data_IF_727300846757
#
_entry.id   IF_727300846757
#
_cell.length_a   1.000
_cell.length_b   1.000
_cell.length_c   1.000
_cell.angle_alpha   90.00
_cell.angle_beta   90.00
_cell.angle_gamma   90.00
#
_symmetry.space_group_name_H-M   'P 1'
#
loop_
_entity.id
_entity.type
_entity.pdbx_description
1 polymer ?
#
# COMPACT_ATOMS: atom_id res chain seq x y z
N UNK A 1 -1.98 -54.20 26.62
CA UNK A 1 -3.09 -53.44 26.55
C UNK A 1 -3.41 -52.47 27.37
N UNK A 2 -3.59 -53.06 28.44
CA UNK A 2 -3.92 -51.82 29.09
C UNK A 2 -3.05 -50.72 29.17
N UNK A 3 -2.08 -50.60 29.53
CA UNK A 3 -1.06 -49.44 29.96
C UNK A 3 -1.10 -48.17 28.49
N UNK A 4 -0.52 -48.83 27.75
CA UNK A 4 -0.94 -48.07 26.43
C UNK A 4 -2.35 -47.24 26.29
N UNK A 5 -3.43 -47.75 27.18
CA UNK A 5 -4.62 -47.68 26.31
C UNK A 5 -4.69 -46.44 27.71
N UNK A 6 -4.48 -46.88 28.45
CA UNK A 6 -4.11 -45.79 29.46
C UNK A 6 -3.73 -44.03 29.66
N UNK A 7 -1.91 -44.46 28.89
CA UNK A 7 -1.57 -43.36 28.66
C UNK A 7 -1.84 -42.36 27.21
N UNK A 8 -2.71 -42.71 26.43
CA UNK A 8 -3.70 -42.42 25.23
C UNK A 8 -4.43 -41.39 25.24
N UNK A 9 -5.38 -42.29 26.65
CA UNK A 9 -6.37 -41.17 27.25
C UNK A 9 -6.26 -39.93 28.55
N UNK A 10 -4.69 -40.26 28.98
CA UNK A 10 -4.17 -39.31 29.71
C UNK A 10 -4.13 -37.88 28.92
N UNK A 11 -3.04 -38.75 27.34
CA UNK A 11 -2.59 -37.43 26.76
C UNK A 11 -3.91 -36.80 25.65
N UNK A 12 -5.08 -37.30 26.01
CA UNK A 12 -6.07 -37.02 25.10
C UNK A 12 -6.95 -35.64 26.06
N UNK A 13 -6.81 -36.27 27.29
CA UNK A 13 -7.23 -35.10 28.27
C UNK A 13 -6.52 -34.32 28.16
N UNK A 14 -5.18 -34.52 28.34
CA UNK A 14 -4.11 -32.94 28.60
C UNK A 14 -4.53 -32.04 27.44
N UNK A 15 -3.88 -32.60 26.68
CA UNK A 15 -4.48 -31.77 24.89
C UNK A 15 -6.08 -31.49 24.69
N UNK A 16 -7.02 -31.95 25.63
CA UNK A 16 -8.28 -31.24 25.65
C UNK A 16 -8.32 -29.37 26.34
N UNK A 17 -7.59 -29.89 27.80
CA UNK A 17 -7.43 -28.93 28.40
C UNK A 17 -6.70 -28.05 28.02
N UNK A 18 -5.37 -27.95 27.05
CA UNK A 18 -4.69 -27.32 26.42
C UNK A 18 -5.58 -26.48 25.25
N UNK A 19 -6.14 -27.00 24.56
CA UNK A 19 -7.63 -26.43 23.36
C UNK A 19 -8.30 -25.28 23.92
N UNK A 20 -9.02 -26.03 24.84
CA UNK A 20 -9.94 -25.25 25.83
C UNK A 20 -9.29 -24.18 26.18
N UNK A 21 -8.11 -24.05 26.99
CA UNK A 21 -7.36 -22.71 27.20
C UNK A 21 -6.49 -21.86 26.05
N UNK A 22 -6.39 -22.22 24.71
CA UNK A 22 -6.37 -21.93 23.89
C UNK A 22 -7.43 -21.25 23.57
N UNK A 23 -8.21 -21.80 23.30
CA UNK A 23 -9.86 -20.95 22.81
C UNK A 23 -10.33 -19.82 23.95
N UNK A 24 -10.03 -19.67 25.33
CA UNK A 24 -9.99 -18.62 25.79
C UNK A 24 -9.59 -17.65 25.65
N UNK A 25 -8.12 -17.65 25.69
CA UNK A 25 -7.30 -17.04 25.16
C UNK A 25 -7.36 -16.58 23.99
N UNK A 26 -7.99 -17.23 22.68
CA UNK A 26 -8.34 -16.81 21.68
C UNK A 26 -9.24 -15.67 21.53
N UNK A 27 -10.81 -15.92 22.58
CA UNK A 27 -11.83 -15.33 23.17
C UNK A 27 -11.30 -14.33 23.72
N UNK A 28 -10.47 -13.68 24.27
CA UNK A 28 -9.86 -12.76 24.91
C UNK A 28 -9.42 -11.76 24.20
N UNK A 29 -8.13 -12.27 23.12
CA UNK A 29 -7.52 -11.31 21.91
C UNK A 29 -8.84 -10.95 21.20
N UNK A 30 -9.58 -11.75 20.74
CA UNK A 30 -10.68 -11.11 19.80
C UNK A 30 -11.42 -9.87 20.50
N UNK A 31 -11.85 -9.88 21.77
CA UNK A 31 -12.38 -8.96 22.32
C UNK A 31 -11.77 -7.76 22.40
N UNK A 32 -10.42 -8.52 22.70
CA UNK A 32 -9.16 -7.04 23.13
C UNK A 32 -9.24 -6.17 21.37
N UNK A 33 -9.22 -7.27 20.30
CA UNK A 33 -8.96 -6.74 18.87
C UNK A 33 -10.32 -5.71 18.71
N UNK A 34 -11.99 -6.43 19.27
CA UNK A 34 -12.39 -5.69 18.95
C UNK A 34 -12.71 -4.48 19.19
N UNK A 35 -12.43 -4.02 21.12
CA UNK A 35 -12.55 -2.95 21.83
C UNK A 35 -11.92 -2.13 21.06
N UNK A 36 -10.57 -2.16 20.75
CA UNK A 36 -8.99 -1.48 19.82
C UNK A 36 -9.70 -1.20 18.32
N UNK A 37 -10.22 -1.26 17.77
CA UNK A 37 -10.86 -1.25 16.46
C UNK A 37 -12.56 0.08 16.78
N UNK A 38 -13.43 -0.31 17.91
CA UNK A 38 -14.39 0.48 18.55
C UNK A 38 -13.31 1.98 18.84
N UNK A 39 -12.38 2.05 19.60
CA UNK A 39 -11.86 2.98 20.16
C UNK A 39 -11.42 3.83 19.15
N UNK A 40 -10.71 3.08 18.40
CA UNK A 40 -10.09 3.85 16.72
C UNK A 40 -11.04 4.76 15.89
N UNK A 41 -12.03 3.73 15.97
CA UNK A 41 -13.22 4.11 14.86
C UNK A 41 -13.95 5.72 15.83
N UNK A 42 -13.74 5.75 16.75
CA UNK A 42 -14.89 6.71 17.28
C UNK A 42 -13.92 7.78 18.19
N UNK A 43 -12.52 7.82 17.58
CA UNK A 43 -11.69 8.83 17.90
C UNK A 43 -11.83 9.90 16.42
N UNK A 44 -11.54 8.92 15.06
CA UNK A 44 -12.18 9.29 14.08
C UNK A 44 -13.36 10.09 13.98
N UNK A 45 -14.07 9.64 14.01
CA UNK A 45 -15.36 10.07 14.40
C UNK A 45 -15.18 11.38 14.91
N UNK A 46 -14.81 11.47 16.38
CA UNK A 46 -14.40 12.65 16.97
C UNK A 46 -13.43 13.55 16.26
N UNK A 47 -12.52 13.57 15.75
CA UNK A 47 -11.73 14.39 15.28
C UNK A 47 -12.78 15.14 13.24
N UNK A 48 -13.41 14.47 13.05
CA UNK A 48 -14.42 14.30 11.57
C UNK A 48 -15.81 15.71 12.59
N UNK A 49 -16.51 15.00 13.51
CA UNK A 49 -17.25 15.63 14.45
C UNK A 49 -16.77 17.31 14.46
N UNK A 50 -15.57 16.86 15.04
CA UNK A 50 -15.14 18.57 15.62
C UNK A 50 -14.71 19.50 14.34
N UNK A 51 -14.51 18.90 13.63
CA UNK A 51 -13.96 19.45 12.15
C UNK A 51 -15.65 20.49 11.35
N UNK A 52 -16.32 19.42 11.57
CA UNK A 52 -17.90 19.72 11.13
C UNK A 52 -18.24 20.77 12.17
N UNK A 53 -18.33 20.70 13.51
CA UNK A 53 -18.46 22.04 13.97
C UNK A 53 -17.59 23.41 13.92
N UNK A 54 -16.37 23.04 13.80
CA UNK A 54 -15.93 24.50 13.58
C UNK A 54 -16.50 24.98 12.21
N UNK A 55 -17.07 24.16 11.00
CA UNK A 55 -17.01 24.72 9.86
C UNK A 55 -18.23 24.85 9.63
N UNK A 56 -19.58 24.96 10.78
CA UNK A 56 -20.78 25.44 11.76
C UNK A 56 -20.74 26.16 11.82
N UNK A 57 -19.93 27.09 12.85
CA UNK A 57 -19.48 28.25 13.30
C UNK A 57 -19.14 29.06 12.20
N UNK A 58 -18.07 28.42 11.50
CA UNK A 58 -17.76 29.46 10.31
C UNK A 58 -18.57 29.99 9.18
N UNK A 59 -19.87 29.06 9.02
CA UNK A 59 -20.54 29.30 8.27
C UNK A 59 -21.86 30.41 9.12
N UNK A 60 -22.12 29.92 9.97
CA UNK A 60 -23.15 31.07 11.00
C UNK A 60 -22.27 32.39 11.29
N UNK A 61 -20.88 32.42 11.19
CA UNK A 61 -20.13 33.43 11.21
C UNK A 61 -20.49 34.29 10.00
N UNK A 62 -19.83 33.83 8.72
CA UNK A 62 -20.31 34.48 7.42
C UNK A 62 -21.79 34.74 7.51
N UNK A 63 -22.89 34.19 7.88
CA UNK A 63 -24.04 34.43 7.58
C UNK A 63 -24.82 35.74 8.51
N UNK A 64 -23.82 35.98 9.38
CA UNK A 64 -23.95 36.76 10.49
C UNK A 64 -23.34 38.12 10.04
N UNK A 65 -21.90 38.00 9.38
CA UNK A 65 -21.52 39.01 8.67
C UNK A 65 -21.92 39.30 7.44
N UNK A 66 -22.33 38.34 6.63
CA UNK A 66 -23.36 38.93 5.24
C UNK A 66 -24.99 39.62 5.39
N UNK A 67 -25.50 39.54 6.77
CA UNK A 67 -27.01 39.53 6.96
C UNK A 67 -26.23 41.29 7.33
N UNK A 68 -24.84 41.73 8.12
CA UNK A 68 -24.66 43.01 8.56
C UNK A 68 -23.90 43.49 7.46
N UNK A 69 -23.74 43.30 6.90
CA UNK A 69 -23.87 43.95 4.99
C UNK A 69 -24.73 44.37 4.33
N UNK A 70 -25.57 43.17 4.21
CA UNK A 70 -27.04 43.82 3.76
C UNK A 70 -27.75 44.86 4.35
N UNK A 71 -27.61 45.07 5.31
CA UNK A 71 -28.25 46.16 6.45
C UNK A 71 -27.15 47.33 5.75
N UNK A 72 -26.39 47.07 5.91
CA UNK A 72 -25.30 48.22 5.38
C UNK A 72 -25.47 48.81 3.78
N UNK A 73 -25.43 47.80 2.78
CA UNK A 73 -25.91 47.58 1.62
C UNK A 73 -27.49 48.27 1.48
N UNK A 74 -28.74 47.68 2.43
CA UNK A 74 -29.82 48.30 2.55
C UNK A 74 -30.00 49.72 2.79
N UNK A 75 -29.29 50.84 3.65
CA UNK A 75 -29.07 51.83 3.77
C UNK A 75 -28.56 52.72 2.53
N UNK A 76 -28.14 52.04 1.85
CA UNK A 76 -27.38 52.60 0.64
C UNK A 76 -28.48 52.43 -0.72
N UNK A 77 -29.48 51.55 -0.79
CA UNK A 77 -29.79 51.15 -2.16
C UNK A 77 -31.64 51.66 -2.26
N UNK A 78 -31.81 51.99 -0.50
CA UNK A 78 -32.87 53.55 -0.78
C UNK A 78 -33.04 54.33 -2.21
N UNK A 79 -31.91 54.22 -2.83
CA UNK A 79 -31.38 55.36 -3.72
C UNK A 79 -31.34 54.50 -5.14
N UNK A 80 -31.76 53.49 -5.29
CA UNK A 80 -31.91 53.20 -6.89
C UNK A 80 -32.43 51.62 -7.37
N UNK A 81 -33.50 52.58 -7.60
CA UNK A 81 -34.68 51.49 -8.51
C UNK A 81 -34.37 50.01 -9.26
N UNK A 82 -34.12 48.98 -8.70
CA UNK A 82 -34.05 48.15 -9.70
C UNK A 82 -35.10 46.93 -9.08
N UNK A 83 -35.80 46.40 -10.02
CA UNK A 83 -36.65 45.61 -10.84
C UNK A 83 -36.58 44.04 -10.16
N UNK A 84 -37.33 44.13 -8.73
CA UNK A 84 -37.41 42.68 -8.26
C UNK A 84 -37.38 41.21 -8.70
N UNK A 85 -38.34 41.49 -9.62
CA UNK A 85 -38.55 40.16 -10.73
C UNK A 85 -37.09 39.16 -11.37
N UNK A 86 -36.50 39.88 -11.66
CA UNK A 86 -35.46 39.22 -12.47
C UNK A 86 -34.43 38.69 -11.56
N UNK A 87 -34.20 39.65 -10.17
CA UNK A 87 -33.26 39.03 -9.45
C UNK A 87 -33.73 37.71 -8.66
N UNK A 88 -34.72 37.50 -8.72
CA UNK A 88 -35.48 36.07 -7.93
C UNK A 88 -35.26 34.92 -9.02
N UNK A 89 -35.24 35.24 -10.06
CA UNK A 89 -35.09 34.56 -11.22
C UNK A 89 -34.24 34.29 -11.04
N UNK A 90 -32.86 35.26 -11.30
CA UNK A 90 -32.04 34.88 -11.14
C UNK A 90 -31.27 33.74 -10.19
N UNK A 91 -31.76 34.01 -8.84
CA UNK A 91 -31.12 33.43 -7.38
C UNK A 91 -31.46 31.91 -7.56
N UNK A 92 -32.95 31.78 -8.04
CA UNK A 92 -33.58 30.20 -8.42
C UNK A 92 -32.67 29.77 -9.36
N UNK A 93 -32.36 30.15 -10.41
CA UNK A 93 -31.45 29.23 -11.18
C UNK A 93 -29.88 29.04 -10.41
N UNK A 94 -29.57 29.90 -9.97
CA UNK A 94 -28.00 29.65 -8.86
C UNK A 94 -28.57 28.79 -7.75
N UNK A 95 -29.32 28.41 -7.59
CA UNK A 95 -29.64 27.59 -6.12
C UNK A 95 -29.73 26.28 -7.30
N UNK A 96 -30.90 26.29 -8.15
CA UNK A 96 -31.08 24.91 -9.30
C UNK A 96 -29.64 24.54 -9.29
N UNK A 97 -28.56 25.46 -9.88
CA UNK A 97 -27.16 25.32 -10.39
C UNK A 97 -26.64 24.48 -9.53
N UNK A 98 -26.63 24.91 -8.22
CA UNK A 98 -26.07 24.35 -7.24
C UNK A 98 -26.25 23.02 -6.84
N UNK A 99 -27.91 23.00 -6.41
CA UNK A 99 -28.24 21.60 -6.53
C UNK A 99 -28.09 20.79 -7.35
N UNK A 100 -28.02 20.97 -8.50
CA UNK A 100 -27.22 20.08 -9.70
C UNK A 100 -26.06 19.52 -9.66
N UNK A 101 -25.55 20.43 -9.27
CA UNK A 101 -23.88 20.55 -8.84
C UNK A 101 -23.16 19.29 -7.84
N UNK A 102 -24.06 19.85 -6.79
CA UNK A 102 -24.01 19.12 -5.53
C UNK A 102 -24.34 17.45 -5.61
N UNK A 103 -25.74 17.34 -6.25
CA UNK A 103 -26.53 16.18 -6.60
C UNK A 103 -25.15 15.34 -7.29
N UNK A 104 -24.51 15.97 -8.63
CA UNK A 104 -23.32 15.00 -9.76
C UNK A 104 -22.34 15.18 -8.79
N UNK A 105 -22.31 15.85 -7.75
CA UNK A 105 -21.19 15.25 -6.73
C UNK A 105 -21.14 14.25 -5.79
N UNK A 106 -22.14 14.21 -5.59
CA UNK A 106 -22.76 13.05 -4.78
C UNK A 106 -22.67 11.73 -5.28
N UNK A 107 -23.38 11.77 -6.56
CA UNK A 107 -23.47 10.44 -7.32
C UNK A 107 -22.00 9.89 -7.49
N UNK A 108 -21.20 10.50 -8.33
CA UNK A 108 -19.80 10.17 -8.45
C UNK A 108 -19.18 9.82 -7.43
N UNK A 109 -19.53 10.07 -6.02
CA UNK A 109 -18.78 9.99 -4.42
C UNK A 109 -19.54 8.14 -4.41
N UNK A 110 -20.97 8.08 -4.65
CA UNK A 110 -21.35 7.13 -4.27
C UNK A 110 -20.70 5.78 -5.55
N UNK A 111 -20.84 6.25 -6.78
CA UNK A 111 -20.25 5.12 -7.49
C UNK A 111 -18.61 4.71 -7.32
N UNK A 112 -17.95 5.95 -6.86
CA UNK A 112 -16.29 5.86 -6.75
C UNK A 112 -16.61 4.52 -5.19
N UNK A 113 -17.39 4.73 -4.24
CA UNK A 113 -17.41 3.67 -3.22
C UNK A 113 -17.96 2.38 -3.60
N UNK A 114 -19.20 2.51 -4.71
CA UNK A 114 -19.15 1.22 -4.89
C UNK A 114 -18.58 0.07 -5.57
N UNK A 115 -17.66 1.13 -6.56
CA UNK A 115 -16.46 0.34 -7.18
C UNK A 115 -15.64 -0.50 -6.50
N UNK A 116 -15.07 0.71 -5.25
CA UNK A 116 -13.71 0.25 -4.41
C UNK A 116 -14.67 -0.82 -3.39
N UNK A 117 -16.00 -0.93 -2.21
CA UNK A 117 -16.39 -2.38 -2.48
C UNK A 117 -16.27 -3.43 -3.66
N UNK A 118 -16.93 -3.39 -4.54
CA UNK A 118 -17.13 -4.65 -5.25
C UNK A 118 -15.62 -5.13 -5.42
N UNK A 119 -14.15 -4.03 -5.74
CA UNK A 119 -13.07 -4.58 -5.81
C UNK A 119 -12.61 -5.09 -4.73
N UNK A 120 -13.12 -5.04 -3.42
CA UNK A 120 -12.33 -5.41 -1.95
C UNK A 120 -13.26 -6.76 -1.73
N UNK A 121 -14.76 -6.72 -2.84
CA UNK A 121 -15.27 -8.08 -2.43
C UNK A 121 -14.79 -9.22 -3.18
N UNK A 122 -14.50 -8.95 -4.47
CA UNK A 122 -13.79 -9.70 -5.77
C UNK A 122 -12.72 -9.68 -4.88
N UNK A 123 -11.88 -9.25 -4.52
CA UNK A 123 -10.11 -9.58 -4.02
C UNK A 123 -10.69 -10.52 -2.81
N UNK A 124 -11.70 -10.48 -1.32
CA UNK A 124 -11.90 -11.05 -0.81
C UNK A 124 -12.13 -12.54 -0.74
N UNK A 125 -13.17 -13.20 -1.69
CA UNK A 125 -13.52 -13.93 -2.83
C UNK A 125 -12.29 -14.90 -3.37
N UNK A 126 -11.52 -14.35 -4.01
CA UNK A 126 -10.16 -14.96 -4.69
C UNK A 126 -9.58 -14.92 -3.35
N UNK A 127 -8.92 -14.68 -2.65
CA UNK A 127 -8.12 -15.04 -1.35
C UNK A 127 -8.70 -16.09 -0.17
N UNK A 128 -10.07 -16.40 -0.57
CA UNK A 128 -11.10 -17.36 0.19
C UNK A 128 -10.76 -18.24 -0.86
N UNK A 129 -10.91 -18.53 -2.15
CA UNK A 129 -10.53 -19.46 -3.05
C UNK A 129 -9.25 -20.04 -3.12
N UNK A 130 -7.96 -19.18 -2.74
CA UNK A 130 -6.87 -19.93 -2.45
C UNK A 130 -6.73 -20.85 -1.57
N UNK A 131 -7.40 -19.99 -0.27
CA UNK A 131 -7.30 -20.72 1.11
C UNK A 131 -7.87 -22.30 1.02
N UNK A 132 -9.24 -22.02 0.23
CA UNK A 132 -10.47 -23.28 -0.09
C UNK A 132 -9.62 -24.33 -0.29
N UNK A 133 -8.63 -23.98 -2.12
CA UNK A 133 -7.88 -24.90 -2.48
C UNK A 133 -6.72 -25.72 -1.70
N UNK A 134 -5.89 -24.69 -0.78
CA UNK A 134 -5.47 -25.24 0.09
C UNK A 134 -5.21 -26.33 1.16
N UNK A 135 -6.88 -25.89 1.39
CA UNK A 135 -7.30 -26.67 2.73
C UNK A 135 -7.66 -27.95 2.27
N UNK A 136 -8.46 -28.05 0.59
CA UNK A 136 -8.73 -28.97 -0.07
C UNK A 136 -7.70 -30.02 -0.19
N UNK A 137 -6.61 -29.46 -1.04
CA UNK A 137 -5.03 -30.48 -0.77
C UNK A 137 -4.52 -30.80 0.14
N UNK A 138 -4.43 -30.15 1.32
CA UNK A 138 -4.91 -30.87 2.98
C UNK A 138 -5.38 -31.78 3.54
N UNK A 139 -6.36 -32.29 2.90
CA UNK A 139 -7.53 -32.51 3.32
C UNK A 139 -6.74 -33.94 2.79
N UNK A 140 -6.98 -34.11 1.32
CA UNK A 140 -7.05 -35.06 0.83
C UNK A 140 -5.54 -35.99 1.26
N UNK A 141 -4.58 -34.80 1.30
CA UNK A 141 -2.98 -35.46 1.98
C UNK A 141 -3.81 -36.53 3.36
N UNK A 142 -4.12 -35.85 4.08
CA UNK A 142 -4.93 -36.71 5.26
C UNK A 142 -5.34 -38.00 4.95
N UNK A 143 -6.81 -37.81 3.80
CA UNK A 143 -7.46 -39.03 3.74
C UNK A 143 -6.33 -40.40 2.74
N UNK A 144 -5.59 -39.77 2.43
CA UNK A 144 -4.22 -40.83 1.92
C UNK A 144 -3.42 -41.39 3.38
N UNK A 145 -2.97 -40.81 3.83
CA UNK A 145 -2.59 -40.94 5.07
C UNK A 145 -3.42 -42.13 5.64
N UNK A 146 -4.64 -41.49 6.33
CA UNK A 146 -5.61 -42.28 6.67
C UNK A 146 -5.71 -43.72 6.22
N UNK A 147 -6.10 -43.67 4.95
CA UNK A 147 -5.91 -45.09 4.05
C UNK A 147 -4.80 -45.97 3.98
N UNK A 148 -3.87 -45.47 4.51
CA UNK A 148 -2.08 -45.98 4.03
C UNK A 148 -2.31 -46.72 5.48
N UNK A 149 -2.53 -46.46 6.53
CA UNK A 149 -2.82 -46.82 7.97
C UNK A 149 -3.96 -47.49 8.00
N UNK A 150 -5.09 -47.56 7.58
CA UNK A 150 -6.14 -48.42 7.75
C UNK A 150 -5.40 -49.84 6.94
N UNK A 151 -4.99 -49.15 5.39
CA UNK A 151 -4.17 -51.01 4.95
C UNK A 151 -3.27 -51.41 5.65
N UNK A 152 -2.36 -50.68 6.66
CA UNK A 152 -1.33 -51.51 7.13
C UNK A 152 -2.06 -51.90 8.73
N UNK A 153 -3.30 -51.23 9.41
CA UNK A 153 -3.61 -52.02 10.58
C UNK A 153 -4.61 -53.18 9.65
N UNK A 154 -5.42 -53.69 8.30
CA UNK A 154 -5.42 -53.95 7.85
C UNK A 154 -4.44 -55.70 7.75
N UNK A 155 -3.21 -55.25 7.53
CA UNK A 155 -2.57 -56.36 7.05
C UNK A 155 -2.25 -57.25 8.42
N UNK A 156 -1.97 -56.05 9.63
CA UNK A 156 -1.76 -56.57 10.55
C UNK A 156 -2.62 -57.36 11.80
N UNK A 157 -4.17 -57.79 11.26
CA UNK A 157 -4.75 -58.04 11.58
C UNK A 157 -5.27 -59.61 11.18
N UNK A 158 -4.54 -60.51 10.44
CA UNK A 158 -3.92 -61.41 9.98
C UNK A 158 -3.70 -62.40 10.91
N UNK A 159 -4.60 -62.70 11.94
CA UNK A 159 -4.70 -63.94 12.73
C UNK A 159 -4.17 -65.24 12.10
N UNK A 160 -3.05 -65.42 12.35
CA UNK A 160 -2.56 -67.13 12.12
C UNK A 160 -3.71 -67.88 13.30
N UNK A 161 -4.15 -68.90 12.88
CA UNK A 161 -5.47 -69.71 13.68
C UNK A 161 -4.37 -70.85 14.32
N UNK A 162 -4.57 -70.87 15.54
CA UNK A 162 -3.92 -72.30 15.63
C UNK A 162 -4.20 -73.57 15.59
N UNK A 163 -3.59 -74.60 14.56
CA UNK A 163 -3.58 -76.02 14.61
C UNK A 163 -3.11 -76.35 14.11
N UNK A 164 -2.10 -76.70 13.97
CA UNK A 164 -1.75 -78.06 13.10
C UNK A 164 -0.09 -78.02 14.08
N UNK A 165 0.43 -79.44 14.67
CA UNK A 165 1.77 -79.72 14.78
C UNK A 165 2.67 -80.41 13.76
N UNK A 166 3.61 -79.70 14.36
CA UNK A 166 4.95 -80.09 13.28
C UNK A 166 6.40 -79.50 13.60
N UNK A 167 6.85 -80.37 14.21
CA UNK A 167 8.61 -79.61 14.49
C UNK A 167 9.01 -78.81 13.99
N UNK A 168 9.92 -77.99 14.04
CA UNK A 168 11.19 -78.17 14.17
C UNK A 168 11.74 -76.83 14.96
N UNK A 169 12.98 -77.49 15.95
CA UNK A 169 13.88 -76.70 16.48
C UNK A 169 15.17 -75.93 15.94
N UNK A 170 15.39 -75.02 15.71
CA UNK A 170 16.99 -74.10 15.45
C UNK A 170 17.06 -72.67 16.02
N UNK A 171 17.59 -72.42 16.74
CA UNK A 171 18.90 -71.24 16.77
C UNK A 171 18.61 -70.08 16.73
N UNK A 172 18.41 -69.25 17.58
CA UNK A 172 18.55 -67.97 17.73
C UNK A 172 20.30 -67.72 17.02
N UNK A 173 20.71 -66.68 16.96
CA UNK A 173 22.14 -66.00 17.40
C UNK A 173 21.93 -64.69 17.63
N UNK A 174 22.64 -64.26 19.02
CA UNK A 174 22.88 -63.29 19.22
C UNK A 174 23.37 -61.93 18.32
N UNK A 175 23.38 -60.93 17.80
CA UNK A 175 24.10 -59.77 17.78
C UNK A 175 26.17 -59.19 18.09
N UNK A 176 26.09 -58.21 18.03
CA UNK A 176 25.73 -57.38 17.04
C UNK A 176 27.07 -56.88 15.83
N UNK A 177 26.75 -55.34 15.69
CA UNK A 177 27.45 -53.99 14.42
C UNK A 177 28.16 -54.35 13.16
N UNK A 178 27.97 -53.61 12.32
CA UNK A 178 28.72 -52.60 11.64
C UNK A 178 28.03 -51.42 10.25
N UNK A 179 28.51 -50.55 10.80
CA UNK A 179 28.33 -48.89 9.90
C UNK A 179 28.61 -49.28 8.82
N UNK A 180 27.74 -48.10 7.95
CA UNK A 180 28.12 -46.96 7.26
C UNK A 180 26.68 -46.69 6.90
N UNK A 181 25.93 -45.51 6.13
CA UNK A 181 26.53 -44.10 6.18
C UNK A 181 25.01 -43.07 6.36
N UNK A 182 25.28 -41.84 6.60
CA UNK A 182 24.49 -40.76 5.46
C UNK A 182 22.94 -40.53 6.58
N UNK A 183 22.21 -39.93 7.48
CA UNK A 183 22.10 -38.56 7.77
C UNK A 183 21.25 -37.94 7.04
N UNK A 184 19.58 -37.19 7.51
CA UNK A 184 19.88 -36.44 8.55
C UNK A 184 18.18 -35.92 9.01
N UNK A 185 18.07 -35.90 10.11
CA UNK A 185 17.51 -34.73 11.31
C UNK A 185 16.23 -34.35 10.45
N UNK A 186 15.35 -34.22 11.60
CA UNK A 186 14.10 -33.12 12.14
C UNK A 186 13.15 -33.31 13.09
N UNK A 187 13.75 -32.37 14.39
CA UNK A 187 13.43 -32.42 15.10
C UNK A 187 14.13 -30.52 15.63
N UNK A 188 12.94 -29.62 15.92
CA UNK A 188 13.29 -28.75 16.91
C UNK A 188 13.70 -27.25 16.00
N UNK A 189 12.37 -26.23 16.66
CA UNK A 189 12.92 -24.30 16.41
C UNK A 189 13.83 -24.18 17.44
N UNK A 190 14.70 -23.42 16.51
CA UNK A 190 14.60 -22.50 17.68
C UNK A 190 14.73 -20.95 17.61
N UNK A 191 14.01 -19.79 17.74
CA UNK A 191 14.26 -18.37 18.10
C UNK A 191 15.71 -18.05 18.50
N UNK A 192 16.04 -17.01 18.23
CA UNK A 192 16.34 -15.44 18.48
C UNK A 192 17.47 -14.72 17.51
N UNK A 193 16.96 -13.54 18.05
CA UNK A 193 17.79 -11.85 17.98
C UNK A 193 19.32 -11.86 17.44
N UNK A 194 19.37 -10.63 17.06
CA UNK A 194 20.30 -9.99 15.81
C UNK A 194 22.07 -10.33 17.05
N UNK A 195 22.75 -9.85 16.54
CA UNK A 195 24.01 -8.99 16.89
C UNK A 195 25.06 -9.05 16.17
N UNK A 196 25.58 -8.30 15.11
CA UNK A 196 26.91 -7.52 14.37
C UNK A 196 28.14 -8.22 15.15
N UNK A 197 29.21 -8.53 14.11
CA UNK A 197 30.40 -7.64 14.19
C UNK A 197 31.36 -7.45 13.00
N UNK A 198 31.60 -6.10 13.51
CA UNK A 198 32.45 -5.25 12.06
C UNK A 198 33.76 -5.73 11.92
N UNK A 199 34.69 -5.62 10.65
CA UNK A 199 36.15 -4.95 10.90
C UNK A 199 36.02 -4.63 9.40
N UNK A 200 36.35 -3.36 8.73
CA UNK A 200 37.51 -2.78 8.64
C UNK A 200 38.35 -3.31 7.59
N UNK A 201 38.81 -3.03 6.76
CA UNK A 201 39.98 -2.45 5.82
C UNK A 201 40.36 -2.30 4.56
N UNK A 202 40.40 -0.71 3.45
CA UNK A 202 41.31 -0.59 3.04
C UNK A 202 40.78 -0.67 1.44
N UNK A 203 40.44 -0.21 0.39
CA UNK A 203 41.52 0.96 -0.27
C UNK A 203 42.60 0.19 -1.30
N UNK A 204 41.86 0.34 -2.39
CA UNK A 204 42.74 0.81 -3.76
C UNK A 204 42.21 1.10 -5.08
N UNK A 205 42.93 1.97 -5.61
CA UNK A 205 42.08 2.60 -6.82
C UNK A 205 43.54 2.29 -8.04
N UNK A 206 42.99 2.26 -9.25
CA UNK A 206 43.92 2.76 -10.53
C UNK A 206 42.86 1.97 -11.77
N UNK A 207 42.37 2.49 -12.62
CA UNK A 207 42.54 3.06 -14.13
C UNK A 207 43.50 2.71 -15.26
N UNK A 208 42.08 2.81 -16.01
CA UNK A 208 42.32 2.23 -17.65
C UNK A 208 42.72 1.39 -18.72
N UNK A 209 42.04 0.72 -19.45
CA UNK A 209 42.94 1.21 -20.41
C UNK A 209 41.61 0.53 -22.18
N UNK A 210 41.62 1.42 -22.74
CA UNK A 210 40.74 1.04 -24.15
C UNK A 210 40.81 0.07 -24.93
N UNK A 211 40.16 -0.57 -25.89
CA UNK A 211 40.06 -0.28 -27.56
C UNK A 211 38.89 -1.12 -27.48
N UNK A 212 38.02 -0.56 -28.91
CA UNK A 212 37.28 -1.39 -30.01
C UNK A 212 37.14 -2.74 -30.15
N UNK A 213 36.69 -3.52 -30.50
CA UNK A 213 35.63 -3.50 -32.00
C UNK A 213 34.79 -4.31 -32.01
N UNK A 214 33.66 -4.38 -33.09
CA UNK A 214 31.89 -4.30 -33.01
C UNK A 214 31.92 -5.95 -33.02
N UNK A 215 30.15 -5.98 -32.93
CA UNK A 215 29.38 -6.91 -33.82
C UNK A 215 28.87 -8.12 -32.77
N UNK A 216 27.36 -8.06 -32.48
CA UNK A 216 26.48 -8.96 -32.77
C UNK A 216 26.53 -10.08 -32.07
N UNK A 217 26.01 -10.40 -31.35
CA UNK A 217 24.97 -11.43 -30.79
C UNK A 217 23.53 -11.32 -30.10
N UNK A 218 22.74 -11.44 -30.03
CA UNK A 218 21.75 -11.22 -29.69
C UNK A 218 20.83 -11.93 -28.36
N UNK A 219 22.20 -12.49 -27.22
CA UNK A 219 21.16 -13.44 -26.15
C UNK A 219 20.21 -12.28 -25.21
N UNK A 220 18.89 -12.97 -25.21
CA UNK A 220 17.94 -12.26 -24.19
C UNK A 220 18.44 -13.25 -23.32
N UNK A 221 19.21 -12.19 -22.26
CA UNK A 221 19.49 -12.56 -20.51
C UNK A 221 18.61 -11.82 -19.91
N UNK A 222 17.65 -12.87 -19.57
CA UNK A 222 16.33 -12.15 -18.42
C UNK A 222 17.48 -11.43 -16.79
N UNK A 223 17.53 -10.24 -17.10
CA UNK A 223 18.03 -9.62 -15.63
C UNK A 223 16.94 -9.79 -14.58
N UNK A 224 16.81 -10.47 -13.53
CA UNK A 224 16.91 -10.70 -12.31
C UNK A 224 17.41 -9.61 -11.62
N UNK A 225 16.74 -8.54 -11.01
CA UNK A 225 16.76 -7.58 -10.55
C UNK A 225 15.27 -7.85 -9.22
N UNK A 226 15.95 -8.83 -8.34
CA UNK A 226 14.88 -8.79 -7.35
C UNK A 226 15.69 -7.90 -6.15
N UNK A 227 15.66 -6.99 -6.17
CA UNK A 227 16.18 -6.11 -5.44
C UNK A 227 14.74 -5.63 -4.16
N UNK A 228 14.62 -5.74 -3.03
CA UNK A 228 13.31 -5.65 -2.30
C UNK A 228 13.45 -4.72 -1.17
N UNK A 229 13.57 -3.53 -1.53
CA UNK A 229 13.72 -2.44 -0.54
C UNK A 229 12.99 -2.41 0.19
N UNK A 230 13.21 -2.63 1.60
CA UNK A 230 12.45 -2.62 2.55
C UNK A 230 12.05 -1.44 3.79
N UNK A 231 11.57 -0.84 3.46
CA UNK A 231 11.71 0.12 4.21
C UNK A 231 10.68 0.33 5.32
N UNK A 232 11.25 0.28 6.92
CA UNK A 232 11.17 0.31 7.85
C UNK A 232 10.71 1.89 7.81
N UNK A 233 9.21 1.91 8.06
CA UNK A 233 8.68 3.12 8.22
C UNK A 233 8.79 3.31 10.22
N UNK A 234 10.33 3.56 10.88
CA UNK A 234 10.40 4.08 12.35
C UNK A 234 9.29 4.99 12.74
N UNK A 235 8.13 4.18 13.34
CA UNK A 235 7.49 4.26 14.11
C UNK A 235 7.02 2.78 15.33
N UNK A 236 7.57 3.16 16.24
CA UNK A 236 7.28 2.10 17.48
C UNK A 236 6.23 0.43 16.88
N UNK A 237 6.87 -0.68 17.05
CA UNK A 237 6.93 -2.21 17.37
C UNK A 237 5.03 -2.22 17.22
N UNK A 238 4.56 -2.76 16.09
CA UNK A 238 3.70 -3.32 16.01
C UNK A 238 3.48 -4.01 15.02
N UNK A 239 3.30 -5.48 14.86
CA UNK A 239 3.26 -6.58 13.91
C UNK A 239 2.46 -6.08 12.51
N UNK A 240 2.71 -4.70 11.79
CA UNK A 240 1.80 -4.15 11.37
C UNK A 240 2.34 -4.49 9.59
N UNK A 241 1.19 -5.16 8.94
CA UNK A 241 1.09 -5.63 7.92
C UNK A 241 2.34 -4.59 6.60
N UNK A 242 3.34 -5.46 6.53
CA UNK A 242 4.64 -4.98 5.92
C UNK A 242 3.98 -4.94 4.40
N UNK A 243 3.67 -3.75 3.81
CA UNK A 243 3.49 -3.77 2.00
C UNK A 243 5.16 -3.94 1.50
N UNK A 244 5.06 -5.15 1.24
CA UNK A 244 6.20 -5.33 0.27
C UNK A 244 6.13 -4.94 -1.26
N UNK A 245 6.77 -3.82 -0.99
CA UNK A 245 6.86 -2.96 -2.40
C UNK A 245 8.23 -3.27 -3.48
N UNK A 246 7.86 -3.92 -4.79
CA UNK A 246 9.02 -3.58 -5.28
C UNK A 246 10.09 -1.93 -5.56
N UNK A 247 11.36 -2.54 -5.59
CA UNK A 247 12.21 -1.05 -6.10
C UNK A 247 11.45 -0.17 -7.26
N UNK A 248 10.93 -1.09 -8.59
CA UNK A 248 10.17 -0.45 -9.71
C UNK A 248 8.90 0.27 -8.85
N UNK A 249 8.18 -0.05 -8.11
CA UNK A 249 7.06 0.56 -7.63
C UNK A 249 7.21 1.19 -6.77
N UNK A 250 8.64 1.39 -5.96
CA UNK A 250 8.46 2.38 -5.23
C UNK A 250 9.38 3.77 -5.54
N UNK A 251 9.66 3.34 -6.99
CA UNK A 251 9.92 4.75 -8.18
C UNK A 251 9.10 5.41 -8.73
N UNK A 252 8.02 4.85 -8.47
CA UNK A 252 6.05 5.75 -8.62
C UNK A 252 5.60 6.46 -7.73
N UNK A 253 6.16 5.96 -6.73
CA UNK A 253 5.11 6.51 -4.92
C UNK A 253 6.06 8.11 -5.74
N UNK A 254 4.87 9.21 -5.01
CA UNK A 254 4.78 10.28 -4.75
C UNK A 254 5.80 10.68 -3.79
N UNK A 255 6.93 11.48 -3.63
CA UNK A 255 7.36 12.10 -2.43
C UNK A 255 6.73 13.91 -1.94
N UNK A 256 6.07 13.85 -1.09
CA UNK A 256 5.64 14.94 -0.35
C UNK A 256 6.31 15.56 0.91
N UNK A 257 7.60 15.57 1.33
CA UNK A 257 8.12 15.76 2.33
C UNK A 257 9.41 15.13 2.01
N UNK A 258 10.37 16.01 2.37
CA UNK A 258 12.03 15.74 2.36
C UNK A 258 12.20 15.42 0.96
N UNK A 259 12.37 16.17 0.08
CA UNK A 259 12.29 16.48 -1.29
C UNK A 259 13.67 16.63 -1.96
N UNK A 260 14.81 15.42 -2.17
CA UNK A 260 15.72 15.37 -2.68
C UNK A 260 15.50 15.12 -4.18
N UNK A 261 17.24 15.14 -4.70
CA UNK A 261 16.84 14.76 -5.99
C UNK A 261 16.63 13.30 -6.01
N UNK A 262 16.65 13.08 -7.88
CA UNK A 262 15.66 11.32 -7.65
C UNK A 262 14.27 11.20 -7.04
N UNK A 263 13.60 12.03 -6.57
CA UNK A 263 12.20 11.77 -6.16
C UNK A 263 10.86 11.62 -7.37
N UNK A 264 10.46 11.40 -7.34
CA UNK A 264 9.49 11.38 -8.10
C UNK A 264 8.16 12.25 -7.18
N UNK A 265 7.69 13.33 -7.89
CA UNK A 265 6.85 14.51 -7.55
C UNK A 265 5.74 14.91 -8.16
N UNK A 266 4.90 15.23 -7.74
CA UNK A 266 3.57 15.78 -8.58
C UNK A 266 3.92 17.27 -8.47
N UNK A 267 3.87 17.99 -9.40
CA UNK A 267 4.20 19.18 -10.18
C UNK A 267 2.86 20.18 -10.47
N UNK A 268 2.31 21.26 -9.91
CA UNK A 268 1.24 21.67 -10.04
C UNK A 268 1.44 23.55 -10.06
N UNK A 269 0.24 23.47 -11.40
CA UNK A 269 0.02 24.82 -10.98
C UNK A 269 -0.33 25.95 -10.52
N UNK A 270 0.20 27.11 -10.01
CA UNK A 270 -0.17 28.18 -9.08
C UNK A 270 -0.26 29.38 -9.45
N UNK A 271 -1.19 29.52 -9.56
CA UNK A 271 -1.90 31.23 -10.26
C UNK A 271 -1.31 32.42 -9.47
N UNK A 272 -0.79 32.28 -8.23
CA UNK A 272 -0.14 33.56 -7.49
C UNK A 272 1.17 33.70 -8.09
N UNK A 273 1.50 32.63 -8.23
CA UNK A 273 2.96 32.69 -8.71
C UNK A 273 3.03 32.76 -10.50
N UNK A 274 1.99 32.39 -10.79
CA UNK A 274 1.97 32.16 -12.56
C UNK A 274 3.21 31.55 -13.06
N UNK A 275 3.29 30.35 -11.96
CA UNK A 275 4.49 29.34 -12.15
C UNK A 275 4.24 27.87 -11.70
N UNK A 276 4.85 26.68 -12.13
CA UNK A 276 4.80 25.06 -11.65
C UNK A 276 5.39 25.28 -10.42
N UNK A 277 4.62 24.62 -9.29
CA UNK A 277 5.00 24.41 -8.32
C UNK A 277 5.19 22.88 -7.68
N UNK A 278 6.35 22.30 -7.22
CA UNK A 278 6.82 21.08 -6.25
C UNK A 278 5.47 20.51 -5.14
N UNK A 279 4.39 19.97 -5.36
CA UNK A 279 3.69 19.97 -4.05
C UNK A 279 4.86 19.20 -3.16
N UNK A 280 3.97 19.94 -1.63
CA UNK A 280 4.70 19.59 -0.76
C UNK A 280 3.91 19.87 0.74
N UNK A 281 4.43 19.21 1.24
CA UNK A 281 3.85 19.51 3.07
C UNK A 281 5.14 20.65 3.54
N UNK A 282 6.04 20.79 3.08
CA UNK A 282 6.82 21.77 3.06
C UNK A 282 6.69 22.97 3.24
N UNK A 283 6.74 24.50 4.27
CA UNK A 283 6.13 25.34 4.21
C UNK A 283 7.24 26.22 3.01
N UNK A 284 8.53 25.54 2.89
CA UNK A 284 9.13 25.60 1.56
C UNK A 284 8.43 25.79 0.38
N UNK A 285 9.03 26.87 -0.70
CA UNK A 285 8.25 26.85 -1.90
C UNK A 285 9.06 26.03 -2.97
N UNK A 286 8.94 25.21 -3.91
CA UNK A 286 9.56 24.35 -4.88
C UNK A 286 9.39 24.95 -6.77
N UNK A 287 9.71 25.99 -6.68
CA UNK A 287 9.82 26.47 -8.08
C UNK A 287 10.16 25.53 -9.40
N UNK A 288 9.40 24.92 -10.27
CA UNK A 288 10.40 24.27 -11.66
C UNK A 288 10.71 25.20 -12.80
N UNK A 289 12.10 24.96 -13.09
CA UNK A 289 12.51 26.09 -13.56
C UNK A 289 11.89 25.81 -15.22
N UNK A 290 11.94 27.37 -15.79
CA UNK A 290 11.22 27.14 -17.32
C UNK A 290 12.04 25.83 -18.01
N UNK A 291 13.34 25.96 -18.04
CA UNK A 291 14.05 25.23 -18.66
C UNK A 291 13.45 23.89 -18.56
N UNK A 292 13.14 22.79 -17.80
CA UNK A 292 12.48 21.73 -17.48
C UNK A 292 11.10 21.71 -18.13
N UNK A 293 10.33 22.71 -18.12
CA UNK A 293 8.88 22.42 -18.72
C UNK A 293 9.40 22.61 -20.07
N UNK A 294 9.95 23.52 -20.71
CA UNK A 294 10.24 23.39 -22.29
C UNK A 294 10.70 22.20 -22.38
N UNK A 295 11.74 21.27 -21.81
CA UNK A 295 12.63 19.74 -22.54
C UNK A 295 11.11 18.76 -22.47
N UNK A 296 10.10 19.23 -21.49
CA UNK A 296 8.99 18.24 -21.26
C UNK A 296 7.57 18.42 -21.97
N UNK A 297 7.87 19.65 -23.42
CA UNK A 297 6.94 20.31 -23.67
C UNK A 297 5.85 20.62 -22.97
N UNK A 298 5.64 21.39 -22.03
CA UNK A 298 4.89 22.01 -21.44
C UNK A 298 5.02 23.13 -21.75
N UNK A 299 4.41 24.18 -22.56
CA UNK A 299 4.24 25.47 -22.62
C UNK A 299 3.52 26.72 -21.34
N UNK A 300 3.97 27.57 -20.77
CA UNK A 300 3.18 28.21 -19.70
C UNK A 300 2.74 29.45 -20.40
N UNK A 301 3.00 30.12 -21.39
CA UNK A 301 2.20 30.81 -21.99
C UNK A 301 1.45 30.54 -22.58
N UNK A 302 0.03 29.75 -22.47
CA UNK A 302 -0.60 29.66 -23.64
C UNK A 302 -1.61 30.73 -23.98
N UNK A 303 -1.42 31.21 -25.13
CA UNK A 303 -1.88 31.61 -26.04
C UNK A 303 -2.70 31.54 -27.38
N UNK A 304 -2.50 30.27 -27.47
CA UNK A 304 -3.14 29.17 -28.54
C UNK A 304 -3.45 28.08 -27.73
N UNK A 305 -5.14 27.51 -27.87
CA UNK A 305 -5.62 27.14 -27.54
C UNK A 305 -5.58 25.93 -27.16
N UNK A 306 -4.09 25.17 -26.78
CA UNK A 306 -4.24 24.39 -26.02
C UNK A 306 -4.28 24.39 -24.55
N UNK A 307 -4.77 23.63 -24.09
CA UNK A 307 -5.07 23.81 -22.22
C UNK A 307 -3.55 23.62 -21.67
N UNK A 308 -2.90 24.19 -20.96
CA UNK A 308 -1.47 24.34 -19.89
C UNK A 308 -2.12 22.93 -19.10
N UNK A 309 -1.37 21.66 -18.71
CA UNK A 309 -1.64 20.39 -18.04
C UNK A 309 -1.78 21.65 -16.20
N UNK A 310 -2.89 21.25 -15.33
CA UNK A 310 -2.88 21.88 -14.25
C UNK A 310 -1.86 20.70 -13.16
N UNK A 311 -1.36 19.77 -13.50
CA UNK A 311 -1.02 18.94 -12.73
C UNK A 311 0.25 18.20 -13.74
N UNK A 312 1.15 17.58 -13.15
CA UNK A 312 1.93 16.44 -14.01
C UNK A 312 3.04 15.87 -12.98
N UNK A 313 3.06 14.56 -13.20
CA UNK A 313 4.29 13.96 -12.78
C UNK A 313 5.68 14.04 -13.40
N UNK A 314 6.88 14.23 -12.20
CA UNK A 314 8.49 14.34 -13.04
C UNK A 314 9.36 14.18 -11.77
N UNK A 315 10.61 13.26 -11.97
CA UNK A 315 11.07 13.06 -11.66
C UNK A 315 12.33 14.37 -11.28
N UNK A 316 12.52 14.70 -9.82
CA UNK A 316 13.61 15.78 -9.64
C UNK A 316 14.69 15.89 -10.47
N UNK A 317 15.13 16.30 -10.81
CA UNK A 317 16.62 16.34 -10.80
C UNK A 317 18.07 16.95 -10.50
N UNK A 318 17.86 18.52 -9.64
CA UNK A 318 18.25 19.16 -9.29
C UNK A 318 17.33 20.19 -8.45
N UNK A 319 18.29 20.27 -7.34
CA UNK A 319 17.60 21.23 -6.28
C UNK A 319 17.95 22.50 -6.13
N UNK A 320 18.00 23.98 -6.20
CA UNK A 320 18.90 25.19 -5.82
C UNK A 320 17.78 25.69 -4.72
N UNK A 321 19.06 26.05 -3.62
CA UNK A 321 18.06 27.12 -2.69
C UNK A 321 17.97 28.58 -2.95
N UNK A 322 17.35 29.04 -2.74
CA UNK A 322 17.60 30.79 -3.69
C UNK A 322 17.21 31.78 -2.40
N UNK A 323 17.07 32.81 -2.22
CA UNK A 323 16.71 33.81 -1.67
C UNK A 323 16.39 34.73 -2.24
N UNK A 324 15.35 35.39 -2.15
CA UNK A 324 14.46 36.85 -2.78
C UNK A 324 15.79 37.65 -2.11
N UNK A 325 16.37 38.75 -3.16
CA UNK A 325 16.98 39.86 -2.78
C UNK A 325 16.32 41.24 -3.15
N UNK A 326 15.42 41.43 -4.54
CA UNK A 326 14.16 41.97 -4.22
C UNK A 326 13.20 42.21 -4.45
N UNK A 327 12.49 43.52 -3.88
CA UNK A 327 10.94 43.16 -3.95
C UNK A 327 10.28 42.85 -4.81
N UNK A 328 10.34 43.36 -6.55
CA UNK A 328 9.75 42.98 -7.20
C UNK A 328 10.64 41.92 -8.11
N UNK A 329 10.34 40.62 -8.26
CA UNK A 329 10.56 39.26 -8.30
C UNK A 329 9.56 38.58 -8.89
N UNK A 330 10.13 37.69 -9.83
CA UNK A 330 9.20 36.86 -10.85
C UNK A 330 8.40 35.47 -9.95
N UNK A 331 8.76 35.81 -8.65
CA UNK A 331 7.83 34.62 -7.83
C UNK A 331 7.12 34.90 -6.71
N UNK A 332 6.62 36.31 -7.04
CA UNK A 332 5.44 37.15 -5.88
C UNK A 332 6.00 36.43 -4.78
N UNK A 333 7.17 36.96 -4.59
CA UNK A 333 7.46 36.30 -3.27
C UNK A 333 7.95 37.98 -2.34
N UNK A 334 8.23 38.37 -0.83
CA UNK A 334 8.45 38.72 -0.32
C UNK A 334 10.42 38.97 0.21
N UNK A 335 10.91 40.05 0.28
CA UNK A 335 12.34 39.94 0.03
C UNK A 335 12.92 39.24 1.17
N UNK A 336 13.47 38.38 1.35
CA UNK A 336 14.62 37.43 2.66
C UNK A 336 13.86 36.12 2.71
N UNK A 337 12.56 35.56 1.65
CA UNK A 337 12.01 34.36 1.71
C UNK A 337 13.30 33.56 0.94
N UNK A 338 13.43 32.32 1.74
CA UNK A 338 13.68 31.11 1.18
C UNK A 338 12.59 30.12 0.41
N UNK A 339 13.33 29.74 -1.00
CA UNK A 339 12.69 28.66 -1.58
C UNK A 339 13.72 27.68 -2.82
N UNK A 340 13.26 26.70 -3.04
CA UNK A 340 14.04 26.18 -4.02
C UNK A 340 13.32 25.90 -5.46
N UNK A 341 14.46 26.50 -6.43
CA UNK A 341 14.41 26.16 -7.45
C UNK A 341 14.71 25.04 -7.92
N UNK A 342 13.60 24.29 -9.12
CA UNK A 342 13.92 22.72 -8.60
C UNK A 342 13.78 22.24 -10.54
N UNK A 343 14.77 21.74 -11.04
CA UNK A 343 15.37 20.99 -12.41
C UNK A 343 14.10 19.79 -12.04
N UNK A 344 13.18 19.40 -13.19
CA UNK A 344 12.46 18.35 -13.29
C UNK A 344 12.79 17.68 -14.31
N UNK A 345 12.70 16.24 -14.73
CA UNK A 345 12.46 15.51 -15.99
C UNK A 345 11.68 14.83 -16.00
N UNK A 346 11.12 13.90 -17.19
CA UNK A 346 9.60 13.24 -17.48
C UNK A 346 10.08 11.73 -16.53
N UNK A 347 9.31 11.14 -16.03
CA UNK A 347 8.77 10.49 -15.22
C UNK A 347 9.66 8.75 -16.13
N UNK A 348 9.90 8.42 -16.41
CA UNK A 348 10.38 7.17 -17.10
C UNK A 348 9.28 5.81 -16.88
N UNK A 349 7.61 6.09 -17.62
CA UNK A 349 7.21 5.19 -17.67
C UNK A 349 7.25 4.20 -18.31
N UNK A 350 8.24 2.81 -18.04
CA UNK A 350 8.48 2.31 -18.48
C UNK A 350 7.16 1.37 -19.20
N UNK A 351 7.03 1.50 -20.13
CA UNK A 351 5.54 1.22 -20.64
C UNK A 351 4.93 -0.45 -20.73
N UNK A 352 5.60 -1.10 -20.45
CA UNK A 352 5.83 -2.80 -20.48
C UNK A 352 4.57 -3.60 -20.02
N UNK A 353 4.06 -2.60 -19.09
CA UNK A 353 2.88 -3.33 -18.06
C UNK A 353 1.47 -2.72 -17.85
N UNK A 354 1.36 -1.25 -18.00
CA UNK A 354 -0.23 -0.38 -18.61
C UNK A 354 -0.77 -0.66 -19.68
N UNK A 355 -0.56 -1.60 -20.35
CA UNK A 355 -1.70 -2.25 -21.82
C UNK A 355 -2.53 -2.85 -20.55
N UNK A 356 -3.37 -2.45 -19.99
CA UNK A 356 -5.03 -2.83 -19.73
C UNK A 356 -4.96 -3.79 -20.69
N UNK A 357 -5.17 -5.18 -20.83
CA UNK A 357 -5.79 -6.08 -22.11
C UNK A 357 -7.02 -5.82 -22.14
N UNK A 358 -8.00 -4.96 -22.87
CA UNK A 358 -9.15 -4.58 -23.37
C UNK A 358 -9.20 -5.57 -24.02
N UNK A 359 -10.40 -6.99 -23.53
CA UNK A 359 -10.46 -7.69 -24.51
C UNK A 359 -11.08 -7.58 -26.19
N UNK A 360 -10.25 -7.85 -26.75
CA UNK A 360 -10.54 -7.29 -28.15
C UNK A 360 -12.10 -7.72 -28.90
N UNK A 361 -12.82 -7.31 -29.12
CA UNK A 361 -14.33 -7.71 -29.09
C UNK A 361 -14.78 -8.29 -30.70
N UNK A 362 -13.60 -9.47 -31.10
CA UNK A 362 -13.99 -9.67 -32.69
C UNK A 362 -13.87 -11.39 -32.30
N UNK A 363 -14.64 -11.83 -31.01
CA UNK A 363 -15.18 -12.96 -31.08
C UNK A 363 -16.39 -12.99 -29.91
N UNK A 364 -17.56 -12.56 -30.48
CA UNK A 364 -18.45 -13.03 -30.49
C UNK A 364 -19.19 -13.88 -31.62
#
# INVERSE_FOLDING_TARGET
MSEECQAVTARTKELQVQVEELQTRNKDVVKGLTIEYELYYEKISAVFNEQLKMKDKEIESLKTSLAREREVHGVKEEKQDANPRKHEELRLEYEKEFKNKMQLLMKGMEEKKADEIAWARKEAEFNSRERIKTYEQRIAQLEQQLKKFESAAKTTNRIPNPNSEGMALETLPSSPDVIATQVQKSAMVPSSSEIIPSSTEQSERTENRDAKNAEKNIHDEDDDDDDVGTVVISGQRSEATQTRLRIKEMRMLITIQDIQEGCTVLVVWRDNHNSYIVFSMSPILYFVKQSSLRKMDIDTDSKTGERRPNCFLAVTSHLELCQIRKENNRYNLAVGDRFYRVEVNTLPIESSNIRLRRPNPANI
#
